data_IF_703637363215
#
_entry.id   IF_703637363215
#
_cell.length_a   1.000
_cell.length_b   1.000
_cell.length_c   1.000
_cell.angle_alpha   90.00
_cell.angle_beta   90.00
_cell.angle_gamma   90.00
#
_symmetry.space_group_name_H-M   'P 1'
#
loop_
_entity.id
_entity.type
_entity.pdbx_description
1 polymer ?
#
# COMPACT_ATOMS: atom_id res chain seq x y z
N UNK A 1 15.72 2.16 16.47
CA UNK A 1 14.80 2.48 17.39
C UNK A 1 15.64 1.92 18.78
N UNK A 2 16.94 2.08 18.71
CA UNK A 2 17.72 2.09 19.73
C UNK A 2 17.27 2.92 21.02
N UNK A 3 17.21 3.86 20.61
CA UNK A 3 16.98 4.96 22.05
C UNK A 3 15.62 4.87 22.59
N UNK A 4 14.52 4.32 21.84
CA UNK A 4 13.49 3.99 22.01
C UNK A 4 13.34 2.44 23.74
N UNK A 5 13.71 1.77 22.67
CA UNK A 5 14.23 0.28 23.68
C UNK A 5 14.79 0.25 24.57
N UNK A 6 16.20 1.47 25.04
CA UNK A 6 17.13 1.64 25.95
C UNK A 6 16.42 2.32 26.85
N UNK A 7 15.92 3.77 26.84
CA UNK A 7 15.35 4.65 27.95
C UNK A 7 14.20 5.78 27.03
N UNK A 8 12.88 4.48 27.35
CA UNK A 8 11.53 5.34 27.13
C UNK A 8 11.74 6.73 27.57
N UNK A 9 11.80 7.28 28.51
CA UNK A 9 11.87 8.98 29.41
C UNK A 9 12.61 9.38 28.20
N UNK A 10 13.92 9.11 27.74
CA UNK A 10 14.66 10.37 26.71
C UNK A 10 14.36 10.16 25.42
N UNK A 11 13.36 9.29 25.20
CA UNK A 11 13.27 8.70 23.84
C UNK A 11 11.30 9.66 23.74
N UNK A 12 11.05 9.98 25.08
CA UNK A 12 9.45 10.55 24.90
C UNK A 12 10.41 11.91 24.80
N UNK A 13 11.12 12.73 25.22
CA UNK A 13 11.62 13.63 25.41
C UNK A 13 11.69 14.37 24.70
N UNK A 14 12.65 13.38 23.54
CA UNK A 14 13.22 13.63 21.95
C UNK A 14 11.96 14.25 20.79
N UNK A 15 10.81 12.81 21.16
CA UNK A 15 9.79 12.69 20.32
C UNK A 15 8.93 14.21 20.81
N UNK A 16 8.69 14.92 22.27
CA UNK A 16 7.92 15.92 22.98
C UNK A 16 8.99 17.06 22.02
N UNK A 17 10.43 16.71 22.12
CA UNK A 17 10.78 18.17 21.49
C UNK A 17 10.79 18.21 19.60
N UNK A 18 10.75 16.95 18.90
CA UNK A 18 10.30 17.52 17.59
C UNK A 18 8.89 17.54 17.61
N UNK A 19 8.01 16.71 17.89
CA UNK A 19 6.63 17.41 18.08
C UNK A 19 6.03 18.87 18.53
N UNK A 20 6.73 19.40 19.21
CA UNK A 20 7.12 21.40 19.43
C UNK A 20 8.09 21.76 18.01
N UNK A 21 8.67 21.23 17.65
CA UNK A 21 9.26 21.73 16.60
C UNK A 21 10.74 22.71 17.38
N UNK A 22 11.10 22.03 18.59
CA UNK A 22 11.73 23.39 19.80
C UNK A 22 12.89 22.64 20.03
N UNK A 23 14.06 23.08 19.02
CA UNK A 23 15.91 22.92 19.03
C UNK A 23 16.09 22.72 20.35
N UNK A 24 15.56 23.62 21.53
CA UNK A 24 16.42 23.46 22.60
C UNK A 24 16.01 22.48 23.39
N UNK A 25 14.55 22.13 23.38
CA UNK A 25 14.26 20.69 23.38
C UNK A 25 15.08 19.51 23.37
N UNK A 26 15.31 19.65 21.85
CA UNK A 26 16.12 18.95 21.19
C UNK A 26 17.88 18.94 21.56
N UNK A 27 18.11 19.80 21.92
CA UNK A 27 19.38 19.61 22.30
C UNK A 27 19.33 19.12 23.83
N UNK A 28 18.60 19.30 24.63
CA UNK A 28 18.75 19.11 25.95
C UNK A 28 18.06 17.28 26.17
N UNK A 29 17.55 16.30 25.00
CA UNK A 29 16.90 15.35 24.87
C UNK A 29 18.87 14.70 24.30
N UNK A 30 19.32 15.21 23.40
CA UNK A 30 20.14 14.56 22.56
C UNK A 30 21.71 14.76 23.62
N UNK A 31 21.82 15.47 24.57
CA UNK A 31 22.70 15.90 25.49
C UNK A 31 22.62 14.62 26.76
N UNK A 32 21.11 14.15 26.72
CA UNK A 32 20.78 12.76 27.79
C UNK A 32 21.39 11.68 27.48
N UNK A 33 20.74 11.79 25.66
CA UNK A 33 21.08 10.38 24.88
C UNK A 33 22.80 10.10 24.92
N UNK A 34 23.36 10.99 25.07
CA UNK A 34 24.78 11.25 24.52
C UNK A 34 25.67 10.83 25.97
N UNK A 35 24.85 10.67 26.79
CA UNK A 35 25.27 10.11 28.13
C UNK A 35 25.79 8.59 27.99
N UNK A 36 24.92 7.65 27.49
CA UNK A 36 24.70 6.30 26.73
C UNK A 36 26.07 5.83 26.29
N UNK A 37 27.14 5.58 26.75
CA UNK A 37 28.61 5.27 26.19
C UNK A 37 28.73 4.12 24.80
N UNK A 38 27.14 3.35 24.37
CA UNK A 38 27.32 2.50 23.95
C UNK A 38 26.52 2.96 22.58
N UNK A 39 26.37 4.24 22.36
CA UNK A 39 25.13 4.97 21.15
C UNK A 39 26.33 5.82 20.48
N UNK A 40 26.47 5.63 19.14
CA UNK A 40 27.32 6.74 18.98
C UNK A 40 26.66 7.92 18.78
N UNK A 41 27.35 9.15 18.38
CA UNK A 41 27.13 10.32 17.90
C UNK A 41 26.18 10.45 16.89
N UNK A 42 26.93 9.57 15.74
CA UNK A 42 26.29 9.41 14.44
C UNK A 42 24.67 8.56 14.44
N UNK A 43 24.59 7.36 15.33
CA UNK A 43 23.44 6.44 15.68
C UNK A 43 22.21 8.03 16.27
N UNK A 44 23.08 8.55 17.16
CA UNK A 44 21.65 9.63 17.84
C UNK A 44 21.43 10.68 16.65
N UNK A 45 22.49 11.17 16.01
CA UNK A 45 22.04 12.32 14.82
C UNK A 45 20.93 11.37 13.48
N UNK A 46 21.23 10.21 13.74
CA UNK A 46 20.33 9.44 12.54
C UNK A 46 18.87 9.37 13.33
N UNK A 47 18.60 9.12 14.87
CA UNK A 47 17.52 8.65 15.54
C UNK A 47 16.71 9.40 15.15
N UNK A 48 17.57 10.82 15.83
CA UNK A 48 16.48 12.24 15.48
C UNK A 48 16.17 13.06 14.69
N UNK A 49 17.07 12.69 13.33
CA UNK A 49 16.82 12.65 12.27
C UNK A 49 15.31 11.90 11.77
N UNK A 50 15.57 10.55 11.96
CA UNK A 50 14.10 10.41 11.42
C UNK A 50 13.14 10.83 12.02
N UNK A 51 13.07 10.76 13.40
CA UNK A 51 12.07 11.39 14.84
C UNK A 51 11.37 12.77 14.37
N UNK A 52 12.58 13.99 13.66
CA UNK A 52 12.27 15.18 13.18
C UNK A 52 11.20 15.05 11.47
N UNK A 53 11.64 14.07 11.03
CA UNK A 53 11.04 13.77 9.84
C UNK A 53 9.84 12.98 9.76
N UNK A 54 9.56 12.14 11.29
CA UNK A 54 8.51 11.53 11.30
C UNK A 54 7.35 12.91 12.13
N UNK A 55 7.72 13.71 12.65
CA UNK A 55 7.19 14.61 13.54
C UNK A 55 7.11 15.92 12.29
N UNK A 56 7.69 15.57 11.04
CA UNK A 56 7.58 16.81 10.19
C UNK A 56 7.88 18.32 10.61
N UNK A 57 8.95 17.74 11.78
CA UNK A 57 9.33 18.70 12.43
C UNK A 57 11.18 19.91 11.84
N UNK A 58 10.24 21.01 10.83
CA UNK A 58 11.42 21.05 10.01
C UNK A 58 12.56 22.18 11.51
N UNK A 59 12.30 22.80 12.26
CA UNK A 59 13.08 23.57 12.65
C UNK A 59 14.72 22.79 13.52
N UNK A 60 13.63 21.43 13.93
CA UNK A 60 14.37 20.55 14.34
C UNK A 60 15.21 19.76 13.52
N UNK A 61 14.75 19.58 12.39
CA UNK A 61 15.80 18.63 11.24
C UNK A 61 16.60 19.20 11.10
N UNK A 62 16.53 20.79 10.61
CA UNK A 62 17.64 22.04 10.19
C UNK A 62 18.67 22.15 10.95
N UNK A 63 18.31 22.28 12.31
CA UNK A 63 19.02 22.07 13.31
C UNK A 63 20.18 20.64 13.40
N UNK A 64 19.33 19.66 13.66
CA UNK A 64 20.19 18.04 13.52
C UNK A 64 20.89 18.19 12.11
N UNK A 65 20.35 18.43 10.98
CA UNK A 65 22.30 19.07 10.08
C UNK A 65 22.62 19.85 10.07
N UNK A 66 22.41 20.77 10.90
CA UNK A 66 23.89 21.70 11.08
C UNK A 66 24.99 21.01 12.12
N UNK A 67 24.32 20.32 12.69
CA UNK A 67 24.84 19.15 13.79
C UNK A 67 25.60 18.03 13.42
N UNK A 68 25.16 17.90 11.99
CA UNK A 68 26.26 17.12 11.13
C UNK A 68 24.91 15.64 10.94
N UNK A 69 24.00 15.60 11.04
CA UNK A 69 22.70 14.56 10.41
C UNK A 69 22.90 14.29 9.13
N UNK A 70 23.67 13.20 9.19
CA UNK A 70 23.50 12.79 7.56
C UNK A 70 22.23 11.96 6.96
N UNK A 71 21.40 13.38 5.86
CA UNK A 71 20.35 12.71 5.46
C UNK A 71 20.05 11.93 4.39
N UNK A 72 21.52 12.03 3.93
CA UNK A 72 21.57 10.63 2.52
C UNK A 72 21.44 9.53 3.38
N UNK A 73 21.26 8.84 4.06
CA UNK A 73 21.32 7.64 4.95
C UNK A 73 19.82 7.43 5.43
N UNK A 74 19.07 8.50 5.24
CA UNK A 74 17.49 8.14 5.63
C UNK A 74 17.09 7.30 4.76
N UNK A 75 15.86 6.49 5.33
CA UNK A 75 15.44 5.43 4.30
C UNK A 75 13.90 5.86 3.61
N UNK A 76 13.79 5.69 2.94
CA UNK A 76 12.73 5.59 2.47
C UNK A 76 11.18 5.36 3.55
N UNK A 77 11.39 4.21 3.78
CA UNK A 77 10.17 4.03 4.89
C UNK A 77 9.95 4.68 6.62
N UNK A 78 11.94 5.29 6.49
CA UNK A 78 12.08 6.46 7.84
C UNK A 78 11.16 7.40 7.42
N UNK A 79 11.01 8.06 6.27
CA UNK A 79 10.42 8.82 5.73
C UNK A 79 8.62 8.82 5.40
N UNK A 80 8.70 7.83 5.71
CA UNK A 80 6.99 7.46 5.21
C UNK A 80 6.68 6.89 6.44
N UNK A 81 7.37 6.88 7.77
CA UNK A 81 6.97 6.03 8.63
C UNK A 81 5.67 7.03 9.53
N UNK A 82 4.62 6.43 9.58
CA UNK A 82 3.45 6.94 10.79
C UNK A 82 2.53 8.08 10.74
N UNK A 83 2.92 8.62 9.76
CA UNK A 83 2.17 9.97 9.58
C UNK A 83 2.32 10.75 7.92
N UNK A 84 1.43 11.33 7.19
CA UNK A 84 1.92 11.87 5.85
C UNK A 84 3.13 12.94 6.15
N UNK A 85 3.65 12.73 5.13
CA UNK A 85 5.12 13.87 4.78
C UNK A 85 4.31 15.22 4.30
N UNK A 86 5.12 16.12 5.01
CA UNK A 86 4.56 17.47 5.12
C UNK A 86 5.64 17.95 3.27
N UNK A 87 5.16 18.89 2.21
CA UNK A 87 5.98 19.40 1.51
C UNK A 87 7.26 19.96 2.03
N UNK A 88 7.20 20.91 3.12
CA UNK A 88 8.21 21.35 4.09
C UNK A 88 9.36 20.89 4.11
N UNK A 89 9.03 19.22 4.60
CA UNK A 89 9.56 18.64 5.08
C UNK A 89 11.03 17.70 3.91
N UNK A 90 9.79 17.65 3.34
CA UNK A 90 10.81 16.63 2.00
C UNK A 90 11.43 17.69 0.89
N UNK A 91 11.05 18.99 1.24
CA UNK A 91 12.17 20.24 0.29
C UNK A 91 13.50 20.01 0.94
N UNK A 92 13.27 19.75 2.63
CA UNK A 92 14.37 20.35 3.75
C UNK A 92 15.73 18.95 2.89
N UNK A 93 14.83 17.73 3.33
CA UNK A 93 15.65 16.52 2.33
C UNK A 93 16.45 16.83 1.56
N UNK A 94 15.57 16.92 0.16
CA UNK A 94 15.96 17.32 -1.18
C UNK A 94 17.15 17.98 -1.10
N UNK A 95 16.74 19.73 -0.75
CA UNK A 95 17.87 20.18 -0.64
C UNK A 95 19.25 19.68 -0.37
N UNK A 96 19.40 18.74 1.23
CA UNK A 96 20.43 18.47 1.95
C UNK A 96 20.73 16.70 0.90
N UNK A 97 20.21 16.24 0.01
CA UNK A 97 20.44 15.57 -1.19
C UNK A 97 20.25 13.91 -0.68
N UNK A 98 18.99 13.61 -0.11
CA UNK A 98 18.27 12.97 -0.11
C UNK A 98 17.57 12.23 -1.63
N UNK A 99 17.90 10.91 -1.29
CA UNK A 99 17.34 10.31 -2.87
C UNK A 99 16.03 9.91 -2.93
N UNK A 100 15.12 10.57 -3.58
CA UNK A 100 13.37 9.78 -3.42
C UNK A 100 13.72 8.70 -4.30
N UNK A 101 14.41 8.22 -4.99
CA UNK A 101 14.57 6.91 -5.78
C UNK A 101 15.26 6.02 -5.16
N UNK A 102 15.96 6.35 -3.73
CA UNK A 102 16.56 5.30 -3.30
C UNK A 102 15.74 3.94 -2.93
N UNK A 103 16.51 3.02 -2.84
CA UNK A 103 16.03 1.61 -2.62
C UNK A 103 16.80 1.11 -1.60
N UNK A 104 16.30 0.65 -0.49
CA UNK A 104 17.03 0.05 0.97
C UNK A 104 17.50 -1.55 0.34
N UNK A 105 18.81 -1.69 0.06
CA UNK A 105 19.06 -2.74 -0.47
C UNK A 105 19.45 -3.14 0.87
N UNK A 106 19.01 -3.93 1.73
CA UNK A 106 19.71 -4.51 3.27
C UNK A 106 20.20 -5.97 3.33
N UNK A 107 20.30 -6.61 1.73
CA UNK A 107 21.01 -7.81 1.33
C UNK A 107 19.20 -8.51 1.77
N UNK A 108 19.92 -9.93 2.22
CA UNK A 108 18.78 -10.91 2.27
C UNK A 108 17.67 -10.62 3.10
N UNK A 109 16.44 -10.14 3.67
CA UNK A 109 15.63 -9.94 4.48
C UNK A 109 15.12 -8.52 4.56
N UNK A 110 15.31 -7.76 4.21
CA UNK A 110 14.66 -6.14 4.41
C UNK A 110 13.27 -5.98 3.66
N UNK A 111 12.44 -5.76 4.28
CA UNK A 111 11.31 -5.34 3.61
C UNK A 111 10.54 -4.35 3.33
N UNK A 112 11.80 -3.71 2.68
CA UNK A 112 11.19 -2.26 2.45
C UNK A 112 12.21 -1.55 1.02
N UNK A 113 12.35 -2.71 -0.19
CA UNK A 113 13.20 -2.50 -1.18
C UNK A 113 12.20 -1.19 -2.58
N UNK A 114 11.29 -0.71 -1.41
CA UNK A 114 10.06 0.37 -2.72
C UNK A 114 10.58 1.59 -2.41
N UNK A 115 10.88 2.63 -3.42
CA UNK A 115 11.01 3.86 -3.83
C UNK A 115 10.02 4.65 -2.70
N UNK A 116 10.25 5.92 -2.11
CA UNK A 116 9.37 6.88 -1.39
C UNK A 116 8.01 6.62 -1.70
N UNK A 117 8.05 7.07 -3.21
CA UNK A 117 6.52 6.97 -3.64
C UNK A 117 5.39 6.36 -3.61
N UNK A 118 6.32 4.54 -3.23
CA UNK A 118 5.55 3.44 -2.93
C UNK A 118 4.56 3.49 -1.71
N UNK A 119 5.00 4.39 -1.15
CA UNK A 119 4.21 4.30 0.59
C UNK A 119 3.74 5.57 0.73
N UNK A 120 2.98 6.39 -0.60
CA UNK A 120 2.14 7.70 -0.41
C UNK A 120 1.34 7.66 -1.50
N UNK A 121 1.12 6.40 -2.38
CA UNK A 121 0.19 6.79 -3.86
C UNK A 121 -1.03 6.70 -3.25
N UNK A 122 -1.41 6.66 -2.10
CA UNK A 122 -2.93 7.29 -1.47
C UNK A 122 -3.14 8.68 -1.44
N UNK A 123 -1.96 9.45 -1.37
CA UNK A 123 -2.11 10.85 -1.83
C UNK A 123 -1.78 11.21 -3.01
N UNK A 124 -2.53 11.55 -3.48
CA UNK A 124 -2.35 12.22 -5.50
C UNK A 124 -1.36 13.38 -5.35
N UNK A 125 -1.16 14.62 -4.11
CA UNK A 125 -0.73 15.55 -4.12
C UNK A 125 0.73 15.37 -3.79
N UNK A 126 0.73 14.26 -3.10
CA UNK A 126 2.26 13.90 -2.77
C UNK A 126 2.67 13.07 -3.79
N UNK A 127 2.09 12.52 -4.93
CA UNK A 127 2.27 11.73 -5.64
C UNK A 127 3.06 12.18 -6.53
N UNK A 128 1.77 13.49 -6.83
CA UNK A 128 2.32 14.73 -8.30
C UNK A 128 3.73 15.20 -7.51
N UNK A 129 3.85 15.75 -6.41
CA UNK A 129 4.91 16.51 -6.23
C UNK A 129 6.30 15.33 -6.25
N UNK A 130 6.29 14.32 -5.76
CA UNK A 130 7.65 13.17 -6.27
C UNK A 130 7.71 12.63 -7.47
N UNK A 131 6.55 13.04 -8.51
CA UNK A 131 6.82 13.02 -9.76
C UNK A 131 7.41 14.19 -10.47
N UNK A 132 6.61 15.31 -9.90
CA UNK A 132 8.23 16.72 -10.04
C UNK A 132 9.26 16.74 -9.52
N UNK A 133 9.48 16.22 -8.62
CA UNK A 133 11.13 16.38 -8.18
C UNK A 133 11.84 15.25 -8.87
N UNK A 134 11.37 14.44 -9.57
CA UNK A 134 12.14 13.14 -10.25
C UNK A 134 11.86 11.91 -9.67
N UNK A 135 10.61 11.36 -8.91
CA UNK A 135 10.44 10.12 -8.43
C UNK A 135 10.44 9.92 -10.14
N UNK A 136 11.04 8.03 -10.40
CA UNK A 136 10.94 7.08 -11.53
C UNK A 136 9.87 6.18 -11.15
N UNK A 137 8.92 6.47 -12.07
CA UNK A 137 7.52 5.18 -12.07
C UNK A 137 8.86 3.89 -12.16
N UNK A 138 9.87 3.73 -12.54
CA UNK A 138 10.70 2.63 -12.61
C UNK A 138 11.97 2.58 -11.79
N UNK A 139 11.61 1.66 -10.66
CA UNK A 139 12.39 1.76 -10.05
C UNK A 139 14.00 1.08 -10.38
N UNK A 140 15.20 2.08 -9.81
CA UNK A 140 16.07 1.76 -9.77
C UNK A 140 16.82 0.46 -9.57
N UNK A 141 17.28 -0.54 -10.42
CA UNK A 141 18.09 -1.49 -10.01
C UNK A 141 17.14 -2.85 -10.41
N UNK A 142 15.66 -2.30 -11.18
CA UNK A 142 15.08 -3.06 -11.48
C UNK A 142 15.11 -3.82 -12.53
N UNK A 143 15.18 -5.11 -13.14
CA UNK A 143 15.04 -5.53 -14.17
C UNK A 143 13.64 -5.10 -15.16
N UNK A 144 13.65 -5.13 -16.50
CA UNK A 144 12.81 -4.93 -17.49
C UNK A 144 11.73 -5.76 -17.10
N UNK A 145 10.02 -5.37 -16.67
CA UNK A 145 8.77 -6.06 -16.60
C UNK A 145 8.77 -7.64 -18.18
N UNK A 146 8.87 -8.62 -17.88
CA UNK A 146 8.19 -9.68 -19.08
C UNK A 146 7.56 -10.43 -18.39
N UNK A 147 6.67 -11.06 -19.39
CA UNK A 147 5.55 -11.93 -19.55
C UNK A 147 5.55 -13.45 -19.17
N UNK A 148 7.29 -13.61 -19.03
CA UNK A 148 7.80 -15.01 -19.35
C UNK A 148 8.12 -15.66 -17.99
N UNK A 149 8.40 -14.98 -17.40
CA UNK A 149 9.43 -14.41 -15.87
C UNK A 149 9.16 -13.59 -14.57
N UNK A 150 8.80 -13.90 -13.66
CA UNK A 150 8.96 -13.22 -12.46
C UNK A 150 10.81 -13.29 -11.34
N UNK A 151 11.39 -12.26 -11.74
CA UNK A 151 12.67 -12.05 -11.06
C UNK A 151 12.95 -11.82 -9.66
N UNK A 152 13.70 -11.52 -8.98
CA UNK A 152 14.23 -11.69 -7.73
C UNK A 152 14.03 -9.92 -7.55
N UNK A 153 14.43 -9.29 -8.63
CA UNK A 153 13.77 -7.51 -8.63
C UNK A 153 12.60 -7.17 -8.64
N UNK A 154 11.77 -8.09 -9.01
CA UNK A 154 10.24 -7.69 -9.07
C UNK A 154 9.83 -8.45 -7.94
N UNK A 155 10.34 -9.74 -7.36
CA UNK A 155 9.90 -10.00 -5.82
C UNK A 155 10.22 -8.77 -4.93
N UNK A 156 11.35 -7.86 -4.67
CA UNK A 156 11.85 -7.22 -3.85
C UNK A 156 10.92 -5.95 -3.99
N UNK A 157 11.16 -5.11 -5.71
CA UNK A 157 10.39 -4.24 -5.30
C UNK A 157 9.11 -4.55 -6.50
N UNK A 158 7.64 -4.19 -5.57
CA UNK A 158 6.09 -4.27 -6.62
C UNK A 158 6.50 -3.42 -7.86
N UNK A 159 5.07 -3.27 -8.55
CA UNK A 159 5.51 -2.05 -9.64
C UNK A 159 4.57 -1.16 -8.93
N UNK A 160 4.45 0.02 -9.05
CA UNK A 160 3.75 0.78 -8.59
C UNK A 160 2.20 1.04 -8.71
N UNK A 161 1.68 0.12 -10.05
CA UNK A 161 0.94 0.15 -10.47
C UNK A 161 -0.16 -0.83 -9.66
N UNK A 162 0.70 -1.72 -9.80
CA UNK A 162 -0.34 -2.74 -8.23
C UNK A 162 -0.20 -2.31 -6.61
N UNK A 163 0.86 -1.19 -6.39
CA UNK A 163 0.54 -0.76 -5.31
C UNK A 163 -0.59 0.42 -5.17
N UNK A 164 -0.49 0.88 -6.52
CA UNK A 164 -1.64 2.08 -7.02
C UNK A 164 -3.49 1.06 -6.88
N UNK A 165 -3.20 0.08 -7.55
CA UNK A 165 -3.96 -0.83 -7.93
C UNK A 165 -4.85 -1.37 -6.17
N UNK A 166 -3.75 -1.89 -5.21
CA UNK A 166 -4.40 -1.79 -3.82
C UNK A 166 -4.92 -0.95 -3.49
N UNK A 167 -4.65 0.26 -2.82
CA UNK A 167 -4.60 1.03 -2.62
C UNK A 167 -5.05 2.45 -2.24
N UNK A 168 -4.80 3.17 -3.72
CA UNK A 168 -4.94 3.74 -4.19
C UNK A 168 -6.08 4.69 -5.01
N UNK A 169 -6.55 5.81 -5.64
CA UNK A 169 -7.99 6.32 -6.14
C UNK A 169 -7.72 5.83 -7.87
N UNK A 170 -8.60 5.80 -8.37
CA UNK A 170 -8.36 5.63 -9.86
C UNK A 170 -7.77 6.69 -10.23
N UNK A 171 -7.80 8.24 -10.13
CA UNK A 171 -6.79 9.06 -10.23
C UNK A 171 -5.53 8.81 -10.66
N UNK A 172 -5.37 8.66 -8.65
CA UNK A 172 -3.59 8.21 -8.98
C UNK A 172 -3.01 7.18 -10.04
N UNK A 173 -3.83 6.22 -9.80
CA UNK A 173 -3.59 5.25 -10.80
C UNK A 173 -3.05 5.44 -11.93
N UNK A 174 -4.17 6.31 -13.01
CA UNK A 174 -4.37 6.99 -14.03
C UNK A 174 -2.90 8.09 -14.21
N UNK A 175 -2.46 8.81 -13.28
CA UNK A 175 -1.81 9.51 -13.36
C UNK A 175 -0.84 8.52 -13.35
N UNK A 176 -0.05 8.02 -12.72
CA UNK A 176 1.19 7.24 -12.84
C UNK A 176 1.30 5.98 -13.82
N UNK A 177 -0.10 6.11 -14.63
CA UNK A 177 -0.53 4.68 -15.73
C UNK A 177 0.33 5.85 -17.03
N UNK A 178 -0.41 7.27 -16.77
CA UNK A 178 -0.06 8.28 -17.97
C UNK A 178 1.36 8.53 -18.12
N UNK A 179 2.31 8.30 -17.14
CA UNK A 179 3.73 8.25 -16.57
C UNK A 179 4.35 7.38 -17.13
N UNK A 180 4.05 6.12 -17.96
CA UNK A 180 4.38 4.89 -18.57
C UNK A 180 4.68 3.65 -17.70
N UNK A 181 4.05 3.95 -16.13
CA UNK A 181 4.34 2.90 -15.13
C UNK A 181 3.84 1.46 -15.58
N UNK A 182 4.40 1.02 -15.47
CA UNK A 182 4.37 -0.36 -16.10
C UNK A 182 3.38 -1.09 -15.03
N UNK A 183 2.49 -2.05 -15.62
CA UNK A 183 0.83 -2.70 -14.50
C UNK A 183 1.66 -3.87 -14.09
N UNK A 184 2.65 -4.30 -14.02
CA UNK A 184 2.85 -5.57 -13.37
C UNK A 184 1.39 -6.93 -13.83
N UNK A 185 1.68 -8.05 -13.13
CA UNK A 185 1.30 -9.16 -13.18
C UNK A 185 -0.19 -9.68 -12.21
N UNK A 186 -0.20 -8.73 -11.32
CA UNK A 186 -1.21 -8.72 -10.22
C UNK A 186 -2.15 -7.25 -9.66
N UNK A 187 -2.21 -6.72 -10.71
CA UNK A 187 -2.75 -5.30 -10.79
C UNK A 187 -4.68 -5.63 -9.47
N UNK A 188 -5.37 -6.22 -10.56
CA UNK A 188 -6.60 -7.11 -10.62
C UNK A 188 -6.58 -7.89 -9.03
N UNK A 189 -5.62 -8.39 -9.14
CA UNK A 189 -5.32 -9.14 -7.84
C UNK A 189 -5.83 -8.41 -6.34
N UNK A 190 -4.36 -7.80 -6.57
CA UNK A 190 -4.41 -6.79 -5.05
C UNK A 190 -5.63 -5.99 -5.22
N UNK A 191 -6.67 -5.26 -6.46
CA UNK A 191 -7.58 -4.63 -5.74
C UNK A 191 -8.65 -5.10 -5.32
N UNK A 192 -8.93 -6.74 -5.72
CA UNK A 192 -9.83 -7.51 -5.52
C UNK A 192 -9.95 -8.02 -3.94
N UNK A 193 -8.29 -8.05 -3.52
CA UNK A 193 -8.68 -8.59 -2.00
C UNK A 193 -8.16 -7.97 -1.16
N UNK A 194 -7.99 -6.49 -1.43
CA UNK A 194 -8.21 -4.88 -0.51
C UNK A 194 -10.00 -4.70 -0.54
N UNK A 195 -10.79 -5.17 -1.73
CA UNK A 195 -11.75 -4.85 -1.49
C UNK A 195 -12.83 -6.08 -0.80
N UNK A 196 -12.27 -7.15 -0.29
CA UNK A 196 -12.93 -7.86 0.25
C UNK A 196 -12.62 -7.71 1.97
N UNK A 197 -11.84 -6.77 2.20
CA UNK A 197 -11.79 -6.67 3.58
C UNK A 197 -12.51 -4.82 4.09
N UNK A 198 -13.57 -4.65 2.97
CA UNK A 198 -14.61 -3.68 3.60
C UNK A 198 -16.03 -4.23 2.94
N UNK A 199 -16.94 -3.42 3.99
CA UNK A 199 -18.71 -3.54 3.29
C UNK A 199 -18.99 -2.84 2.41
N UNK A 200 -19.63 -3.32 1.31
CA UNK A 200 -20.65 -2.03 0.84
C UNK A 200 -21.78 -1.40 2.28
N UNK A 201 -22.28 -0.21 1.63
CA UNK A 201 -23.57 0.16 2.05
C UNK A 201 -25.09 -0.68 2.55
N UNK A 202 -25.21 -1.08 4.00
CA UNK A 202 -26.65 -1.48 4.06
C UNK A 202 -27.48 -0.80 4.54
N UNK A 203 -27.35 0.37 4.32
CA UNK A 203 -28.18 1.64 5.32
C UNK A 203 -28.18 1.86 6.70
N UNK A 204 -29.11 2.11 7.33
CA UNK A 204 -29.69 2.96 8.48
C UNK A 204 -29.68 1.81 9.48
N UNK A 205 -29.09 1.01 10.30
CA UNK A 205 -29.11 0.20 11.16
C UNK A 205 -29.66 0.53 12.81
N UNK A 206 -31.25 0.49 13.39
CA UNK A 206 -32.04 1.28 14.36
C UNK A 206 -31.20 0.79 15.70
N UNK A 207 -30.27 0.71 15.86
CA UNK A 207 -29.09 0.64 16.94
C UNK A 207 -27.86 0.23 17.38
N UNK A 208 -27.61 1.01 16.26
CA UNK A 208 -26.03 1.31 15.94
C UNK A 208 -25.03 2.59 16.47
N UNK A 209 -24.17 2.32 17.54
CA UNK A 209 -23.87 3.07 18.09
C UNK A 209 -23.05 4.25 17.37
N UNK A 210 -22.59 5.51 17.87
CA UNK A 210 -21.88 6.64 16.47
C UNK A 210 -20.65 6.47 16.09
N UNK A 211 -20.04 5.66 17.04
CA UNK A 211 -18.55 5.24 16.33
C UNK A 211 -18.49 3.77 15.36
N UNK A 212 -19.75 2.93 15.55
CA UNK A 212 -20.04 1.82 15.28
C UNK A 212 -20.32 2.37 13.04
N UNK A 213 -21.45 3.75 13.43
CA UNK A 213 -21.71 4.20 12.35
C UNK A 213 -20.91 4.85 11.53
N UNK A 214 -19.82 5.22 12.37
CA UNK A 214 -18.63 6.08 11.66
C UNK A 214 -17.55 5.62 11.18
N UNK A 215 -17.12 3.81 11.80
CA UNK A 215 -16.66 3.52 10.95
C UNK A 215 -17.18 2.57 10.02
N UNK A 216 -18.76 2.34 10.20
CA UNK A 216 -19.41 1.72 8.73
C UNK A 216 -19.48 2.44 7.51
N UNK A 217 -19.77 3.79 7.84
CA UNK A 217 -19.55 4.95 6.99
C UNK A 217 -18.21 4.67 6.34
N UNK A 218 -16.99 4.55 6.94
CA UNK A 218 -15.53 4.69 5.98
C UNK A 218 -15.54 3.33 5.83
N UNK A 219 -15.99 2.36 5.92
CA UNK A 219 -15.99 1.22 5.49
C UNK A 219 -16.63 1.14 4.18
N UNK A 220 -17.91 1.61 4.32
CA UNK A 220 -18.48 1.67 2.66
C UNK A 220 -18.37 2.72 1.66
N UNK A 221 -17.52 3.96 1.80
CA UNK A 221 -16.83 4.79 1.36
C UNK A 221 -15.64 4.15 0.64
N UNK A 222 -15.08 3.12 1.56
CA UNK A 222 -13.80 2.17 1.01
C UNK A 222 -14.10 1.96 -0.20
N UNK A 223 -15.38 0.68 0.17
CA UNK A 223 -15.85 -0.40 -0.62
C UNK A 223 -16.00 -0.11 -1.58
N UNK A 224 -16.79 1.23 -1.89
CA UNK A 224 -16.93 1.87 -3.08
C UNK A 224 -15.65 2.29 -4.08
N UNK A 225 -14.92 2.91 -3.55
CA UNK A 225 -13.84 3.64 -4.27
C UNK A 225 -12.53 1.87 -4.51
N UNK A 226 -12.63 1.19 -3.70
CA UNK A 226 -11.81 -0.05 -3.88
C UNK A 226 -12.78 -0.86 -5.21
N UNK A 227 -14.33 -0.71 -5.23
CA UNK A 227 -14.80 -1.37 -5.90
C UNK A 227 -14.60 -0.09 -7.55
N UNK A 228 -14.53 0.77 -7.14
CA UNK A 228 -14.39 1.69 -8.91
C UNK A 228 -12.90 1.05 -8.90
N UNK A 229 -11.86 1.41 -8.18
CA UNK A 229 -10.86 0.44 -8.92
C UNK A 229 -10.55 -0.98 -9.75
N UNK A 230 -11.48 -1.89 -9.21
CA UNK A 230 -11.97 -3.20 -9.68
C UNK A 230 -12.40 -2.65 -11.35
N UNK A 231 -13.46 -2.12 -10.99
CA UNK A 231 -14.27 -1.81 -12.21
C UNK A 231 -13.51 -1.33 -13.39
N UNK A 232 -12.75 -0.34 -12.73
CA UNK A 232 -12.22 0.03 -13.89
C UNK A 232 -10.52 -0.93 -14.16
N UNK A 233 -9.92 -1.46 -13.70
CA UNK A 233 -9.22 -2.38 -14.35
C UNK A 233 -9.92 -3.64 -15.29
N UNK A 234 -11.24 -3.94 -15.31
CA UNK A 234 -11.40 -4.49 -15.60
C UNK A 234 -12.53 -3.71 -17.01
N UNK A 235 -12.82 -3.07 -17.23
CA UNK A 235 -13.78 -2.59 -18.02
C UNK A 235 -13.16 -1.27 -18.86
N UNK A 236 -11.93 -0.79 -18.35
CA UNK A 236 -11.60 0.62 -18.89
C UNK A 236 -9.66 0.35 -19.50
N UNK A 237 -9.50 -0.49 -18.12
CA UNK A 237 -7.62 -1.17 -18.27
C UNK A 237 -7.77 -2.40 -19.38
N UNK A 238 -9.05 -3.09 -19.25
CA UNK A 238 -9.16 -4.81 -19.66
C UNK A 238 -8.14 -5.67 -19.37
N UNK A 239 -7.99 -5.78 -18.20
CA UNK A 239 -7.25 -6.90 -17.37
C UNK A 239 -8.40 -8.04 -17.83
N UNK A 240 -7.38 -9.06 -18.89
CA UNK A 240 -8.35 -10.25 -18.57
C UNK A 240 -8.18 -10.85 -17.05
N UNK A 241 -10.11 -11.20 -16.57
CA UNK A 241 -10.32 -11.45 -15.43
C UNK A 241 -10.16 -13.15 -14.79
N UNK A 242 -9.24 -13.88 -16.04
CA UNK A 242 -9.16 -14.88 -15.65
C UNK A 242 -7.56 -15.14 -15.64
N UNK A 243 -6.98 -13.98 -16.03
CA UNK A 243 -4.96 -13.68 -16.07
C UNK A 243 -4.95 -14.10 -14.75
N UNK A 244 -3.73 -15.41 -15.05
CA UNK A 244 -2.79 -15.92 -13.89
C UNK A 244 -2.02 -14.43 -13.28
N UNK A 245 -1.89 -14.97 -11.84
CA UNK A 245 -1.01 -14.36 -11.23
C UNK A 245 0.55 -13.97 -11.00
N UNK A 246 0.48 -14.94 -11.91
CA UNK A 246 2.47 -15.15 -12.47
C UNK A 246 2.31 -15.45 -13.83
N UNK A 247 3.82 -16.00 -14.46
CA UNK A 247 3.64 -16.39 -15.72
C UNK A 247 3.78 -17.88 -15.45
N UNK A 248 3.47 -18.68 -16.98
CA UNK A 248 3.18 -20.38 -16.91
C UNK A 248 4.46 -20.72 -16.20
N UNK A 249 4.44 -22.10 -15.59
CA UNK A 249 5.45 -23.10 -15.97
C UNK A 249 6.21 -22.73 -14.53
N UNK A 250 5.83 -22.23 -13.41
CA UNK A 250 6.50 -22.09 -12.18
C UNK A 250 4.92 -21.82 -11.04
N UNK A 251 5.50 -22.78 -10.17
CA UNK A 251 4.12 -22.26 -8.42
C UNK A 251 5.20 -21.50 -7.65
N UNK A 252 5.16 -20.30 -7.93
CA UNK A 252 5.79 -19.87 -6.25
C UNK A 252 4.74 -19.45 -5.18
N UNK A 253 5.26 -19.90 -4.03
CA UNK A 253 4.45 -19.81 -2.55
C UNK A 253 3.90 -18.10 -3.02
N UNK A 254 2.42 -18.22 -2.48
CA UNK A 254 1.68 -17.28 -2.65
C UNK A 254 0.68 -16.14 -3.59
N UNK A 255 0.95 -17.21 -4.38
CA UNK A 255 0.01 -16.68 -5.67
C UNK A 255 -1.38 -17.68 -5.49
N UNK A 256 -2.84 -17.21 -5.75
CA UNK A 256 -3.78 -18.25 -5.70
C UNK A 256 -4.18 -18.09 -7.35
N UNK A 257 -3.72 -18.05 -8.28
CA UNK A 257 -4.26 -18.25 -9.40
C UNK A 257 -4.68 -17.06 -9.71
N UNK A 258 -6.11 -16.89 -10.61
CA UNK A 258 -6.93 -16.01 -10.77
C UNK A 258 -7.26 -15.12 -9.92
N UNK A 259 -8.06 -14.24 -10.65
CA UNK A 259 -8.60 -12.75 -9.57
C UNK A 259 -9.72 -13.21 -9.35
N UNK A 260 -10.36 -14.13 -9.20
CA UNK A 260 -11.26 -14.64 -8.72
C UNK A 260 -11.41 -15.70 -7.52
N UNK A 261 -9.98 -15.88 -7.16
CA UNK A 261 -9.32 -17.25 -6.28
C UNK A 261 -8.78 -16.31 -4.89
N UNK A 262 -9.04 -15.25 -5.19
CA UNK A 262 -8.12 -14.14 -4.19
C UNK A 262 -9.74 -13.82 -3.75
N UNK A 263 -10.85 -14.38 -3.67
CA UNK A 263 -12.42 -13.86 -3.12
C UNK A 263 -12.34 -15.07 -2.28
N UNK A 264 -12.03 -16.80 -3.13
CA UNK A 264 -11.86 -17.48 -1.80
C UNK A 264 -11.07 -17.70 -1.21
N UNK A 265 -10.13 -16.98 -1.18
CA UNK A 265 -9.07 -17.18 -0.09
C UNK A 265 -9.37 -16.08 0.87
N UNK A 266 -10.30 -15.05 0.67
CA UNK A 266 -10.61 -14.33 2.21
C UNK A 266 -11.41 -14.85 3.39
N UNK A 267 -11.68 -16.59 3.39
CA UNK A 267 -12.51 -17.27 4.03
C UNK A 267 -11.94 -16.27 5.53
N UNK A 268 -12.84 -16.60 6.16
CA UNK A 268 -13.01 -16.08 8.01
C UNK A 268 -13.01 -14.49 8.07
N UNK A 269 -13.29 -14.03 6.93
CA UNK A 269 -13.78 -12.14 6.88
C UNK A 269 -15.75 -12.24 6.73
N UNK A 270 -15.95 -11.55 7.71
CA UNK A 270 -17.39 -11.67 7.86
C UNK A 270 -18.32 -10.67 6.60
N UNK A 271 -17.56 -9.89 5.54
CA UNK A 271 -17.88 -8.89 4.75
C UNK A 271 -18.67 -9.54 3.73
N UNK A 272 -19.19 -8.79 3.13
CA UNK A 272 -20.17 -9.72 1.96
C UNK A 272 -19.56 -8.95 0.67
N UNK A 273 -19.03 -10.15 -0.18
CA UNK A 273 -18.48 -10.39 -1.25
C UNK A 273 -19.34 -10.69 -2.91
N UNK A 274 -20.44 -10.79 -2.68
CA UNK A 274 -21.21 -11.21 -3.36
C UNK A 274 -20.84 -10.32 -4.98
N UNK A 275 -21.15 -8.82 -4.44
CA UNK A 275 -21.50 -7.84 -5.40
C UNK A 275 -20.06 -8.19 -6.59
N UNK A 276 -18.77 -7.84 -5.85
CA UNK A 276 -17.53 -8.12 -6.27
C UNK A 276 -17.35 -9.48 -7.29
N UNK A 277 -17.62 -10.88 -6.52
CA UNK A 277 -18.19 -11.88 -6.89
C UNK A 277 -18.33 -11.70 -8.47
N UNK A 278 -19.68 -11.71 -8.17
CA UNK A 278 -20.71 -11.53 -9.25
C UNK A 278 -20.68 -10.85 -10.60
N UNK A 279 -19.55 -9.60 -9.83
CA UNK A 279 -18.82 -8.22 -11.26
C UNK A 279 -18.02 -9.55 -12.12
N UNK A 280 -17.20 -10.02 -11.53
CA UNK A 280 -16.37 -10.68 -11.81
C UNK A 280 -16.65 -11.83 -13.01
N UNK A 281 -17.60 -12.63 -12.41
CA UNK A 281 -18.74 -13.69 -13.14
C UNK A 281 -18.95 -13.51 -14.26
N UNK A 282 -20.33 -12.13 -13.84
CA UNK A 282 -20.60 -11.52 -15.35
C UNK A 282 -19.96 -10.86 -16.13
N UNK A 283 -18.49 -10.72 -15.93
CA UNK A 283 -17.19 -10.70 -17.26
C UNK A 283 -16.30 -11.46 -17.64
N UNK A 284 -17.01 -13.10 -17.31
CA UNK A 284 -16.70 -13.90 -17.73
C UNK A 284 -15.45 -14.67 -16.66
N UNK A 285 -15.52 -14.41 -15.61
CA UNK A 285 -14.32 -15.11 -14.93
C UNK A 285 -15.15 -16.61 -14.49
N UNK A 286 -13.83 -17.54 -14.87
CA UNK A 286 -14.07 -18.87 -13.98
C UNK A 286 -14.26 -19.03 -12.91
N UNK A 287 -15.11 -20.01 -11.95
CA UNK A 287 -14.94 -19.77 -10.40
C UNK A 287 -14.46 -21.00 -9.95
N UNK A 288 -14.36 -21.68 -11.69
CA UNK A 288 -14.22 -23.32 -11.19
C UNK A 288 -12.50 -23.65 -9.93
N UNK A 289 -11.60 -22.69 -10.14
CA UNK A 289 -10.05 -22.58 -9.12
C UNK A 289 -10.52 -22.00 -8.16
N UNK A 290 -12.00 -20.97 -8.05
CA UNK A 290 -12.05 -20.34 -6.76
C UNK A 290 -12.88 -21.21 -6.23
N UNK A 291 -13.29 -22.78 -6.35
CA UNK A 291 -14.62 -23.01 -6.02
C UNK A 291 -13.68 -24.49 -5.13
N UNK A 292 -12.49 -24.69 -5.69
CA UNK A 292 -11.82 -25.47 -5.42
C UNK A 292 -10.48 -25.02 -4.26
N UNK A 293 -10.56 -23.88 -4.06
CA UNK A 293 -10.12 -23.10 -2.70
C UNK A 293 -11.05 -23.01 -2.25
N UNK A 294 -12.40 -22.76 -2.28
CA UNK A 294 -13.30 -22.35 -1.44
C UNK A 294 -13.92 -23.67 -0.17
N UNK A 295 -13.80 -25.11 -1.20
CA UNK A 295 -13.98 -26.09 -0.64
C UNK A 295 -12.98 -26.40 0.49
N UNK A 296 -11.51 -26.14 0.74
CA UNK A 296 -10.47 -26.56 1.10
C UNK A 296 -10.61 -25.48 2.40
N UNK A 297 -11.04 -23.86 2.26
CA UNK A 297 -10.91 -22.95 2.87
C UNK A 297 -12.44 -23.14 4.08
N UNK A 298 -13.55 -24.05 3.38
CA UNK A 298 -14.73 -24.12 4.12
C UNK A 298 -15.21 -22.83 4.21
N UNK A 299 -15.16 -21.98 3.08
CA UNK A 299 -15.72 -20.13 2.54
C UNK A 299 -17.22 -20.62 1.90
N UNK A 300 -18.06 -20.97 2.92
CA UNK A 300 -18.98 -21.94 2.58
C UNK A 300 -20.05 -20.63 1.80
N UNK A 301 -19.74 -19.87 2.10
CA UNK A 301 -20.70 -17.95 1.51
C UNK A 301 -20.28 -18.05 -0.05
N UNK A 302 -18.94 -17.97 0.11
CA UNK A 302 -18.87 -17.18 -1.52
C UNK A 302 -19.15 -18.68 -2.40
N UNK A 303 -18.63 -20.07 -1.90
CA UNK A 303 -19.56 -21.13 -2.91
C UNK A 303 -21.45 -20.85 -3.04
N UNK A 304 -22.41 -20.58 -1.92
CA UNK A 304 -23.32 -20.09 -2.16
C UNK A 304 -23.65 -18.67 -3.48
N UNK A 305 -22.97 -17.98 -3.16
CA UNK A 305 -23.11 -17.23 -4.09
C UNK A 305 -22.74 -16.98 -5.69
N UNK A 306 -21.85 -18.44 -5.22
CA UNK A 306 -21.42 -18.70 -7.04
C UNK A 306 -22.60 -19.73 -7.49
N UNK A 307 -23.40 -20.61 -7.02
CA UNK A 307 -24.33 -20.97 -6.94
C UNK A 307 -25.79 -20.51 -7.47
N UNK A 308 -26.21 -19.08 -6.72
CA UNK A 308 -27.01 -18.09 -6.54
C UNK A 308 -27.08 -17.64 -7.93
N UNK A 309 -25.73 -16.83 -8.29
CA UNK A 309 -24.98 -16.69 -9.71
C UNK A 309 -25.76 -17.31 -10.94
N UNK A 310 -25.28 -18.19 -10.57
CA UNK A 310 -25.26 -19.95 -11.57
C UNK A 310 -27.13 -19.84 -12.01
N UNK A 311 -28.13 -19.40 -10.41
CA UNK A 311 -29.12 -20.35 -11.26
C UNK A 311 -29.93 -18.78 -11.74
N UNK A 312 -29.24 -17.35 -11.89
CA UNK A 312 -29.48 -16.37 -12.90
C UNK A 312 -29.57 -16.48 -13.96
N UNK A 313 -28.54 -17.33 -14.51
CA UNK A 313 -27.88 -17.19 -15.99
C UNK A 313 -28.91 -17.35 -17.04
N UNK A 314 -29.70 -18.60 -16.73
CA UNK A 314 -30.88 -18.85 -17.40
C UNK A 314 -31.82 -17.83 -17.64
N UNK A 315 -32.27 -16.80 -16.45
CA UNK A 315 -32.91 -15.44 -17.50
C UNK A 315 -32.18 -14.54 -18.07
N UNK A 316 -31.28 -14.16 -17.64
CA UNK A 316 -30.47 -13.25 -18.78
C UNK A 316 -30.13 -13.87 -20.36
N UNK A 317 -30.35 -15.12 -20.95
CA UNK A 317 -29.94 -15.60 -22.23
C UNK A 317 -31.34 -15.36 -22.71
N UNK A 318 -32.36 -15.58 -21.61
CA UNK A 318 -33.82 -15.43 -22.66
C UNK A 318 -34.11 -13.49 -23.28
N UNK A 319 -33.06 -12.69 -22.20
CA UNK A 319 -33.51 -11.53 -22.61
C UNK A 319 -32.90 -10.74 -23.39
N UNK A 320 -31.54 -11.57 -23.84
CA UNK A 320 -30.49 -11.03 -24.79
C UNK A 320 -31.23 -11.65 -26.64
N UNK A 321 -32.00 -12.93 -26.17
CA UNK A 321 -32.74 -13.19 -26.97
C UNK A 321 -33.77 -12.78 -28.45
N UNK A 322 -34.26 -11.00 -27.61
CA UNK A 322 -35.48 -10.55 -28.12
C UNK A 322 -34.57 -9.13 -28.90
N UNK A 323 -33.40 -8.90 -29.20
CA UNK A 323 -33.06 -7.47 -29.65
C UNK A 323 -32.21 -7.77 -30.98
#
# INVERSE_FOLDING_TARGET
>A
MVLYARDRPTWTLAATACEKDDTTLVDQAFSKASQFDDISKVELLHEFCALAVEKNATNALTHLIKQGANVKALKSREVAWRSPRTKPILEILFAHGWDINARNDLGHGSSDPEPFMWSVVKDIDLVTWCLEHGASVFPRDQELLRDDIITMSHRKCQQVLEKAAQSATVATFELLRSKGAPLGWRPLHFAIETTTHYQADRGEEANRGEEEDKKAKESARNYEERMAMVRHLVDVVGIDVNAPDQPPGRELGGFWGTPICYIAKSYGLDTDTRELAWFLLDRGADPTPALDIAKSTEHVKFIADVEAWRAKQPDRRMCCALQ
#
